data_IF_196893482308
#
_entry.id   IF_196893482308
#
_cell.length_a   1.000
_cell.length_b   1.000
_cell.length_c   1.000
_cell.angle_alpha   90.00
_cell.angle_beta   90.00
_cell.angle_gamma   90.00
#
_symmetry.space_group_name_H-M   'P 1'
#
loop_
_entity.id
_entity.type
_entity.pdbx_description
1 polymer ?
#
# COMPACT_ATOMS: atom_id res chain seq x y z
N UNK A 1 16.53 2.17 -10.79
CA UNK A 1 15.61 0.45 -10.03
C UNK A 1 14.22 0.81 -10.35
N UNK A 2 13.55 -0.01 -11.35
CA UNK A 2 11.72 0.04 -11.63
C UNK A 2 10.93 -0.60 -10.92
N UNK A 3 9.95 0.06 -10.30
CA UNK A 3 8.49 -0.63 -9.61
C UNK A 3 7.67 -0.46 -10.23
N UNK A 4 6.82 -2.01 -10.37
CA UNK A 4 5.42 -1.95 -10.83
C UNK A 4 4.68 -1.61 -9.45
N UNK A 5 3.30 -1.08 -9.51
CA UNK A 5 2.53 -1.05 -8.61
C UNK A 5 1.03 -1.52 -8.94
N UNK A 6 0.59 -2.46 -8.50
CA UNK A 6 -0.63 -2.64 -8.23
C UNK A 6 -1.22 -2.88 -6.44
N UNK A 7 -2.43 -1.55 -7.11
CA UNK A 7 -2.94 -1.03 -5.82
C UNK A 7 -4.36 -1.27 -5.87
N UNK A 8 -5.11 -1.71 -4.67
CA UNK A 8 -6.61 -1.21 -4.99
C UNK A 8 -7.52 -0.19 -5.77
N UNK A 9 -7.00 1.21 -5.77
CA UNK A 9 -7.45 2.58 -5.88
C UNK A 9 -6.19 3.20 -6.18
N UNK A 10 -6.74 4.43 -6.79
CA UNK A 10 -6.10 5.64 -7.37
C UNK A 10 -5.45 6.38 -5.66
N UNK A 11 -6.29 6.72 -5.11
CA UNK A 11 -5.39 7.04 -3.71
C UNK A 11 -4.72 6.37 -3.48
N UNK A 12 -4.35 4.74 -3.26
CA UNK A 12 -3.51 4.18 -2.91
C UNK A 12 -2.00 4.16 -3.51
N UNK A 13 -2.31 4.01 -5.39
CA UNK A 13 -1.19 4.38 -6.01
C UNK A 13 -0.54 5.73 -5.33
N UNK A 14 -1.17 7.01 -5.34
CA UNK A 14 -0.56 8.09 -4.91
C UNK A 14 -0.10 7.85 -3.79
N UNK A 15 -0.72 7.20 -2.66
CA UNK A 15 0.51 7.27 -0.94
C UNK A 15 1.36 6.10 -1.65
N UNK A 16 1.12 5.39 -2.36
CA UNK A 16 2.71 4.25 -2.46
C UNK A 16 3.13 5.04 -3.05
N UNK A 17 3.41 5.64 -4.50
CA UNK A 17 4.18 6.25 -5.57
C UNK A 17 4.91 7.10 -4.37
N UNK A 18 4.39 8.10 -3.87
CA UNK A 18 4.96 8.44 -3.10
C UNK A 18 6.35 8.67 -1.35
N UNK A 19 5.80 7.35 -1.05
CA UNK A 19 6.14 6.75 -0.57
C UNK A 19 7.75 6.30 -0.99
N UNK A 20 7.75 5.33 -2.19
CA UNK A 20 8.90 4.77 -2.83
C UNK A 20 9.92 6.22 -3.58
N UNK A 21 9.39 7.22 -4.04
CA UNK A 21 9.73 8.48 -4.29
C UNK A 21 10.67 9.18 -3.19
N UNK A 22 9.78 8.85 -1.87
CA UNK A 22 10.52 9.80 -1.17
C UNK A 22 11.44 8.72 -0.32
N UNK A 23 11.18 8.01 0.10
CA UNK A 23 12.44 6.53 0.56
C UNK A 23 13.36 6.46 -0.26
N UNK A 24 13.50 6.84 -1.96
CA UNK A 24 14.80 6.08 -2.27
C UNK A 24 15.07 7.83 -2.92
N UNK A 25 14.71 8.80 -2.14
CA UNK A 25 15.23 10.12 -2.94
C UNK A 25 16.60 10.02 -2.31
N UNK A 26 17.56 10.62 -3.29
CA UNK A 26 18.81 10.86 -3.18
C UNK A 26 19.99 9.55 -3.56
N UNK A 27 19.35 8.40 -3.37
CA UNK A 27 19.93 7.22 -4.22
C UNK A 27 19.98 7.47 -5.80
N UNK A 28 19.09 6.67 -5.96
CA UNK A 28 18.34 6.70 -7.64
C UNK A 28 17.09 6.68 -7.53
N UNK A 29 16.31 7.69 -8.19
CA UNK A 29 14.87 8.04 -8.20
C UNK A 29 14.10 6.69 -8.73
N UNK A 30 13.60 6.26 -8.10
CA UNK A 30 12.77 5.33 -8.76
C UNK A 30 11.90 5.27 -9.99
N UNK A 31 11.66 4.53 -11.00
CA UNK A 31 10.49 4.35 -12.08
C UNK A 31 9.66 3.55 -11.48
N UNK A 32 8.56 4.52 -11.92
CA UNK A 32 7.11 3.49 -11.16
C UNK A 32 6.42 3.73 -12.60
N UNK A 33 6.04 2.23 -12.73
CA UNK A 33 4.99 2.41 -13.65
C UNK A 33 3.53 1.54 -13.36
N UNK A 34 2.79 1.88 -13.18
CA UNK A 34 1.37 1.95 -12.77
C UNK A 34 0.53 0.56 -13.26
N UNK A 35 0.39 -0.51 -13.38
CA UNK A 35 -0.11 -1.74 -13.50
C UNK A 35 -1.58 -1.68 -13.39
N UNK A 36 -1.96 -2.00 -11.99
CA UNK A 36 -3.71 -1.58 -11.77
C UNK A 36 -3.85 -0.69 -10.39
N UNK A 37 -4.91 0.54 -10.37
CA UNK A 37 -5.53 0.43 -11.41
C UNK A 37 -5.59 1.07 -12.42
N UNK A 38 -5.98 0.72 -13.90
CA UNK A 38 -5.70 1.24 -15.28
C UNK A 38 -6.46 2.56 -15.17
N UNK A 39 -5.68 3.68 -15.49
CA UNK A 39 -6.18 4.87 -15.53
C UNK A 39 -6.72 5.11 -17.29
N UNK A 40 -8.04 4.63 -17.27
CA UNK A 40 -8.94 4.56 -18.64
C UNK A 40 -10.25 6.44 -18.17
N UNK A 41 -9.97 6.66 -19.50
CA UNK A 41 -10.53 7.79 -19.44
C UNK A 41 -12.27 8.16 -18.97
N UNK A 42 -12.41 7.06 -17.83
CA UNK A 42 -13.94 7.31 -17.52
C UNK A 42 -13.59 7.04 -15.66
N UNK A 43 -12.56 7.51 -14.93
CA UNK A 43 -12.74 7.70 -13.50
C UNK A 43 -13.91 7.37 -12.55
N UNK A 44 -15.11 7.36 -13.83
CA UNK A 44 -16.68 7.38 -13.39
C UNK A 44 -17.68 6.19 -12.44
N UNK A 45 -16.60 5.20 -13.32
CA UNK A 45 -17.12 3.64 -13.27
C UNK A 45 -16.89 2.64 -12.09
N UNK A 46 -16.22 3.05 -11.08
CA UNK A 46 -15.66 2.32 -9.93
C UNK A 46 -17.08 2.93 -8.73
N UNK A 47 -18.15 3.21 -9.40
CA UNK A 47 -19.18 3.40 -8.33
C UNK A 47 -19.98 2.47 -8.43
N UNK A 48 -20.27 1.77 -9.50
CA UNK A 48 -21.07 1.05 -10.35
C UNK A 48 -20.68 -0.77 -9.93
N UNK A 49 -20.94 -0.78 -8.75
CA UNK A 49 -21.48 -2.60 -8.46
C UNK A 49 -20.70 -3.26 -9.11
N UNK A 50 -19.41 -3.10 -9.56
CA UNK A 50 -18.63 -4.45 -10.50
C UNK A 50 -17.34 -4.54 -9.66
N UNK A 51 -17.64 -5.44 -8.46
CA UNK A 51 -16.06 -6.25 -7.83
C UNK A 51 -15.04 -5.34 -7.65
N UNK A 52 -15.08 -4.94 -6.11
CA UNK A 52 -14.36 -3.95 -5.61
C UNK A 52 -12.63 -4.30 -5.83
N UNK A 53 -11.82 -2.63 -5.94
CA UNK A 53 -10.80 -2.66 -6.14
C UNK A 53 -9.62 -3.74 -5.76
N UNK A 54 -9.82 -4.02 -4.60
CA UNK A 54 -9.31 -5.35 -3.99
C UNK A 54 -9.33 -6.76 -4.28
N UNK A 55 -10.52 -7.10 -5.20
CA UNK A 55 -10.67 -8.10 -6.13
C UNK A 55 -9.77 -7.97 -7.23
N UNK A 56 -9.91 -6.97 -7.93
CA UNK A 56 -8.90 -7.11 -8.90
C UNK A 56 -7.41 -7.09 -8.38
N UNK A 57 -6.84 -6.54 -7.59
CA UNK A 57 -5.70 -6.93 -7.21
C UNK A 57 -5.37 -8.45 -6.98
N UNK A 58 -6.19 -9.62 -5.98
CA UNK A 58 -6.38 -10.79 -6.03
C UNK A 58 -6.21 -10.97 -7.62
N UNK A 59 -7.28 -10.87 -8.55
CA UNK A 59 -7.49 -10.98 -10.07
C UNK A 59 -5.86 -11.40 -10.47
N UNK A 60 -5.18 -10.17 -10.09
CA UNK A 60 -3.88 -9.98 -10.56
C UNK A 60 -2.86 -10.89 -10.05
N UNK A 61 -3.21 -11.58 -8.61
CA UNK A 61 -1.91 -11.79 -8.19
C UNK A 61 -2.06 -13.44 -8.69
N UNK A 62 -3.26 -13.86 -9.44
CA UNK A 62 -3.56 -15.13 -10.14
C UNK A 62 -3.22 -15.10 -11.45
N UNK A 63 -3.28 -14.13 -12.26
CA UNK A 63 -2.73 -14.19 -13.35
C UNK A 63 -1.39 -14.02 -14.19
N UNK A 64 -1.03 -15.28 -14.11
CA UNK A 64 0.81 -15.77 -14.27
C UNK A 64 1.18 -14.70 -15.63
N UNK A 65 0.76 -14.73 -16.66
CA UNK A 65 0.78 -13.81 -18.01
C UNK A 65 1.15 -12.63 -17.41
N UNK A 66 0.88 -11.96 -16.97
CA UNK A 66 0.21 -10.61 -16.74
C UNK A 66 1.65 -10.13 -15.13
N UNK A 67 2.20 -11.18 -14.58
CA UNK A 67 3.06 -11.17 -12.97
C UNK A 67 4.27 -11.37 -13.81
N UNK A 68 4.68 -12.49 -14.80
CA UNK A 68 5.74 -12.49 -15.87
C UNK A 68 6.05 -11.48 -16.49
N UNK A 69 4.96 -10.93 -16.99
CA UNK A 69 5.20 -9.23 -17.62
C UNK A 69 6.08 -7.99 -17.24
N UNK A 70 5.38 -8.00 -16.01
CA UNK A 70 5.84 -7.37 -15.26
C UNK A 70 7.24 -7.48 -14.93
N UNK A 71 7.97 -8.59 -14.84
CA UNK A 71 9.51 -8.72 -14.93
C UNK A 71 10.18 -8.93 -15.68
N UNK A 72 9.40 -8.65 -16.79
CA UNK A 72 10.24 -8.44 -17.71
C UNK A 72 10.91 -6.92 -17.91
N UNK A 73 9.88 -5.91 -17.37
CA UNK A 73 10.68 -4.97 -17.87
C UNK A 73 10.20 -3.84 -15.72
N UNK A 74 10.17 -4.33 -15.06
CA UNK A 74 10.59 -4.26 -13.53
C UNK A 74 11.03 -5.23 -12.96
N UNK A 75 11.78 -4.62 -12.25
CA UNK A 75 12.75 -5.01 -11.01
C UNK A 75 12.05 -5.42 -9.86
N UNK A 76 11.26 -4.70 -9.72
CA UNK A 76 10.29 -5.38 -8.30
C UNK A 76 9.01 -5.09 -8.46
N UNK A 77 8.19 -5.71 -7.96
CA UNK A 77 5.89 -5.41 -7.98
C UNK A 77 5.99 -4.95 -6.49
N UNK A 78 5.44 -4.02 -6.60
CA UNK A 78 4.49 -3.91 -4.79
C UNK A 78 3.01 -3.94 -4.90
N UNK A 79 2.77 -4.89 -4.23
CA UNK A 79 1.10 -5.41 -4.07
C UNK A 79 0.34 -4.68 -3.08
N UNK A 80 -0.47 -3.74 -3.05
CA UNK A 80 -0.70 -2.82 -2.07
C UNK A 80 -2.52 -3.40 -2.30
N UNK A 81 -2.75 -4.06 -0.85
CA UNK A 81 -4.34 -4.51 -0.45
C UNK A 81 -4.85 -4.06 1.27
N UNK A 82 -5.84 -3.14 1.12
CA UNK A 82 -7.08 -2.73 2.45
C UNK A 82 -7.47 -4.17 3.16
N UNK A 83 -7.15 -4.64 4.56
CA UNK A 83 -7.68 -5.41 4.94
C UNK A 83 -9.13 -5.07 5.62
N UNK A 84 -10.04 -3.93 5.53
CA UNK A 84 -11.28 -4.10 5.46
C UNK A 84 -11.99 -4.82 5.32
N UNK A 85 -12.14 -5.33 3.95
CA UNK A 85 -13.01 -6.19 3.33
C UNK A 85 -12.32 -8.17 3.25
N UNK A 86 -11.55 -7.89 4.41
CA UNK A 86 -10.54 -9.31 3.82
C UNK A 86 -11.66 -10.46 4.36
N UNK A 87 -12.67 -10.64 4.64
CA UNK A 87 -13.75 -11.64 5.61
C UNK A 87 -13.88 -11.91 4.38
N UNK A 88 -14.47 -10.93 3.03
CA UNK A 88 -14.96 -11.07 1.95
C UNK A 88 -14.57 -12.15 0.86
N UNK A 89 -15.32 -12.73 0.23
CA UNK A 89 -15.07 -14.07 -0.86
C UNK A 89 -14.81 -12.56 -1.90
N UNK A 90 -13.63 -13.20 -3.10
CA UNK A 90 -12.47 -14.59 -2.57
C UNK A 90 -11.44 -14.18 -2.09
N UNK A 91 -11.45 -13.13 -0.96
CA UNK A 91 -10.49 -12.84 0.00
C UNK A 91 -10.01 -14.02 1.23
N UNK A 92 -11.45 -14.43 1.52
CA UNK A 92 -11.65 -15.03 2.32
C UNK A 92 -10.31 -15.15 3.90
N UNK A 93 -9.92 -13.93 4.24
CA UNK A 93 -9.06 -14.40 5.18
C UNK A 93 -9.98 -13.56 6.74
N UNK A 94 -9.89 -14.38 7.88
CA UNK A 94 -10.40 -14.20 8.99
C UNK A 94 -10.00 -13.08 9.98
N UNK A 95 -10.63 -11.57 10.63
CA UNK A 95 -10.02 -10.94 10.91
C UNK A 95 -9.72 -11.61 12.52
N UNK A 96 -10.55 -12.45 13.32
CA UNK A 96 -10.86 -13.35 13.77
C UNK A 96 -10.13 -15.08 13.99
N UNK A 97 -9.62 -15.33 15.30
CA UNK A 97 -9.09 -16.84 15.20
C UNK A 97 -10.27 -17.32 16.64
N UNK A 98 -9.46 -18.28 17.11
CA UNK A 98 -9.97 -19.17 17.73
C UNK A 98 -11.00 -18.64 19.58
N UNK A 99 -11.44 -17.73 18.82
CA UNK A 99 -12.42 -16.71 19.79
C UNK A 99 -11.82 -14.89 20.14
N UNK A 100 -10.83 -14.73 20.20
CA UNK A 100 -9.90 -13.35 19.74
C UNK A 100 -9.59 -12.55 18.45
N UNK A 101 -9.99 -11.19 18.40
CA UNK A 101 -9.48 -10.69 17.10
C UNK A 101 -8.08 -10.59 17.09
N UNK A 102 -7.35 -11.15 15.81
CA UNK A 102 -6.06 -11.18 15.74
C UNK A 102 -5.33 -10.34 15.54
N UNK A 103 -4.07 -10.22 15.82
CA UNK A 103 -3.26 -8.73 16.64
C UNK A 103 -2.44 -8.76 14.57
N UNK A 104 -2.63 -7.26 14.63
CA UNK A 104 -2.52 -6.67 13.67
C UNK A 104 -1.08 -7.97 12.60
N UNK A 105 -0.15 -8.37 13.81
CA UNK A 105 1.27 -9.37 13.18
C UNK A 105 0.46 -10.64 12.45
N UNK A 106 -0.76 -10.86 13.32
CA UNK A 106 -1.35 -12.34 12.69
C UNK A 106 -1.70 -12.02 11.79
N UNK A 107 -3.12 -10.87 11.22
CA UNK A 107 -3.46 -10.67 10.30
C UNK A 107 -2.66 -10.18 8.83
N UNK A 108 -1.95 -9.69 9.46
CA UNK A 108 -0.81 -9.59 8.35
C UNK A 108 0.17 -10.33 7.51
N UNK A 109 0.17 -11.55 8.68
CA UNK A 109 0.84 -12.30 8.07
C UNK A 109 -0.14 -13.74 7.20
N UNK A 110 -1.22 -13.63 7.64
CA UNK A 110 -2.20 -14.41 7.07
C UNK A 110 -2.98 -13.80 5.42
N UNK A 111 -2.98 -12.67 5.15
CA UNK A 111 -3.48 -11.69 4.08
C UNK A 111 -2.44 -12.00 3.37
N UNK A 112 -0.80 -12.15 3.91
CA UNK A 112 0.64 -12.34 2.86
C UNK A 112 0.44 -13.77 2.26
N UNK A 113 0.12 -14.61 3.65
CA UNK A 113 0.17 -16.27 3.20
C UNK A 113 -1.06 -16.44 1.95
N UNK A 114 -2.26 -15.34 2.08
CA UNK A 114 -3.37 -15.51 1.06
C UNK A 114 -3.04 -14.86 -0.32
N UNK A 115 -2.10 -13.53 -0.17
CA UNK A 115 -1.77 -13.16 -1.43
C UNK A 115 -0.61 -14.13 -2.11
N UNK A 116 0.54 -14.74 -1.30
CA UNK A 116 1.62 -15.46 -2.32
C UNK A 116 0.91 -16.85 -2.34
N UNK A 117 -0.06 -17.37 -1.74
CA UNK A 117 -0.97 -18.53 -2.18
C UNK A 117 -1.62 -18.42 -3.75
N UNK A 118 -1.96 -17.38 -3.58
CA UNK A 118 -2.52 -16.81 -4.99
C UNK A 118 -1.55 -16.64 -6.38
N UNK A 119 -0.37 -16.45 -5.86
CA UNK A 119 0.62 -16.67 -7.52
C UNK A 119 1.07 -17.28 -7.74
N UNK A 120 1.00 -17.68 -9.23
CA UNK A 120 1.46 -19.09 -9.23
C UNK A 120 2.74 -19.57 -8.68
N UNK A 121 3.07 -21.11 -9.21
CA UNK A 121 4.13 -21.52 -8.17
C UNK A 121 5.38 -20.89 -9.09
N UNK A 122 5.34 -21.09 -10.37
CA UNK A 122 7.09 -20.42 -11.62
C UNK A 122 7.11 -19.33 -10.91
N UNK A 123 6.18 -18.55 -11.05
CA UNK A 123 6.38 -17.07 -10.68
C UNK A 123 6.60 -16.90 -9.02
N UNK A 124 6.13 -17.53 -8.01
CA UNK A 124 6.81 -17.78 -7.01
C UNK A 124 7.91 -18.03 -6.75
N UNK A 125 8.76 -18.93 -7.49
CA UNK A 125 10.00 -19.55 -7.38
C UNK A 125 11.03 -18.71 -7.76
N UNK A 126 10.18 -18.10 -8.96
CA UNK A 126 11.20 -17.19 -10.08
C UNK A 126 11.77 -15.88 -9.15
N UNK A 127 10.41 -15.02 -8.68
CA UNK A 127 10.57 -13.54 -8.35
C UNK A 127 10.04 -13.21 -7.14
N UNK A 128 9.17 -14.53 -6.19
CA UNK A 128 9.22 -13.80 -4.74
C UNK A 128 9.59 -12.98 -4.03
N UNK A 129 10.81 -12.75 -3.80
CA UNK A 129 11.94 -11.88 -3.39
C UNK A 129 11.84 -10.57 -3.58
N UNK A 130 11.09 -10.47 -5.09
CA UNK A 130 11.28 -9.26 -5.69
C UNK A 130 9.72 -8.44 -5.46
N UNK A 131 8.95 -9.69 -4.47
CA UNK A 131 7.62 -8.71 -4.85
C UNK A 131 7.74 -7.80 -2.87
N UNK A 132 7.06 -7.00 -3.01
CA UNK A 132 6.81 -6.41 -1.76
C UNK A 132 5.33 -5.94 -1.28
N UNK A 133 4.89 -6.64 -0.21
CA UNK A 133 3.90 -6.49 0.04
C UNK A 133 3.81 -5.10 0.56
N UNK A 134 2.63 -4.25 0.73
CA UNK A 134 1.96 -3.01 0.79
C UNK A 134 0.79 -3.42 1.75
N UNK A 135 0.45 -4.48 2.75
CA UNK A 135 -0.61 -4.47 3.31
C UNK A 135 -1.26 -3.53 4.31
N UNK A 136 -2.24 -2.78 4.84
CA UNK A 136 -2.74 -1.94 5.37
C UNK A 136 -3.24 -2.72 6.11
N UNK A 137 -3.59 -2.56 7.53
CA UNK A 137 -4.50 -3.17 8.86
C UNK A 137 -5.36 -2.33 8.68
N UNK A 138 -6.79 -2.40 8.08
CA UNK A 138 -7.89 -1.55 8.15
C UNK A 138 -8.15 -0.92 6.56
N UNK A 139 -7.40 0.20 6.34
CA UNK A 139 -7.29 1.19 5.47
C UNK A 139 -6.34 1.74 5.29
N UNK A 140 -5.47 1.96 3.76
CA UNK A 140 -4.37 2.73 3.46
C UNK A 140 -4.25 4.49 4.57
N UNK A 141 -5.22 4.46 5.07
CA UNK A 141 -5.13 5.89 6.14
C UNK A 141 -4.81 5.92 7.06
N UNK A 142 -4.78 4.57 7.57
CA UNK A 142 -4.70 3.92 9.06
C UNK A 142 -2.93 4.53 9.07
N UNK A 143 -2.43 4.26 7.71
CA UNK A 143 -0.87 5.07 8.14
C UNK A 143 -0.41 6.46 8.01
N UNK A 144 -1.39 7.18 7.81
CA UNK A 144 -0.90 8.41 7.84
C UNK A 144 -1.47 8.85 9.39
N UNK A 145 -2.17 8.43 10.16
CA UNK A 145 -2.77 8.96 11.42
C UNK A 145 -1.47 9.62 12.07
N UNK A 146 -0.08 9.16 12.33
CA UNK A 146 0.89 9.59 13.34
C UNK A 146 1.85 11.04 13.15
N UNK A 147 0.94 11.50 11.51
CA UNK A 147 1.32 12.75 11.35
C UNK A 147 0.11 14.06 11.75
N UNK A 148 -0.66 13.23 12.24
CA UNK A 148 -2.00 14.56 13.19
C UNK A 148 -1.86 14.36 14.84
N UNK A 149 -1.29 13.09 15.07
CA UNK A 149 -1.97 12.59 16.51
C UNK A 149 -0.48 11.86 16.71
N UNK A 150 0.07 12.66 18.51
CA UNK A 150 0.75 12.34 19.24
C UNK A 150 0.12 11.47 19.88
N UNK A 151 -0.85 11.61 20.25
CA UNK A 151 -1.58 10.14 21.56
C UNK A 151 -2.18 8.65 21.16
N UNK A 152 -2.49 7.97 21.67
CA UNK A 152 -2.96 6.78 21.38
C UNK A 152 -3.63 6.95 19.73
N UNK A 153 -4.38 7.92 19.14
CA UNK A 153 -4.56 7.85 17.87
C UNK A 153 -4.20 7.69 16.90
N UNK A 154 -2.59 7.91 17.04
CA UNK A 154 -1.38 7.25 16.18
C UNK A 154 -1.21 5.99 15.69
N UNK A 155 -1.62 5.18 16.49
CA UNK A 155 -1.96 3.47 16.24
C UNK A 155 -3.24 2.85 16.10
N UNK A 156 -3.55 3.66 15.87
CA UNK A 156 -5.20 3.39 15.43
C UNK A 156 -5.39 2.36 14.20
N UNK A 157 -6.16 1.54 14.05
CA UNK A 157 -6.20 0.90 13.04
C UNK A 157 -7.84 0.13 12.63
N UNK A 158 -8.33 1.14 12.98
CA UNK A 158 -10.03 1.91 12.31
C UNK A 158 -10.44 2.98 12.98
N UNK A 159 -11.79 3.44 11.83
CA UNK A 159 -11.70 4.02 11.49
C UNK A 159 -10.87 5.38 11.35
N UNK A 160 -10.10 4.96 11.02
CA UNK A 160 -8.71 5.97 10.47
C UNK A 160 -9.23 7.17 9.21
N UNK A 161 -10.22 6.71 8.59
CA UNK A 161 -10.34 8.44 7.31
C UNK A 161 -11.22 8.93 8.35
N UNK A 162 -12.11 8.59 9.10
CA UNK A 162 -12.86 9.70 9.99
C UNK A 162 -11.81 10.55 11.08
N UNK A 163 -10.92 9.63 11.80
CA UNK A 163 -9.51 10.18 12.81
C UNK A 163 -9.19 11.07 11.74
N UNK A 164 -8.71 10.94 10.97
CA UNK A 164 -7.93 11.95 9.80
C UNK A 164 -8.54 13.20 9.18
N UNK A 165 -10.15 13.05 8.80
CA UNK A 165 -11.11 14.21 8.67
C UNK A 165 -11.08 14.98 10.08
N UNK A 166 -11.03 14.63 11.18
CA UNK A 166 -11.17 15.35 12.15
C UNK A 166 -9.95 16.54 12.44
N UNK A 167 -9.09 15.69 12.29
CA UNK A 167 -7.72 16.33 12.09
C UNK A 167 -7.64 17.58 11.07
N UNK A 168 -8.14 17.30 9.95
CA UNK A 168 -7.75 17.83 8.95
C UNK A 168 -8.88 19.09 9.25
N UNK A 169 -10.08 18.93 9.35
CA UNK A 169 -10.84 19.95 9.96
C UNK A 169 -10.47 20.69 11.00
N UNK A 170 -10.16 20.02 12.01
CA UNK A 170 -8.88 21.39 13.01
C UNK A 170 -7.80 22.50 12.39
N UNK A 171 -7.24 22.06 11.66
CA UNK A 171 -6.52 22.40 10.87
C UNK A 171 -6.65 23.42 9.68
N UNK A 172 -8.11 23.68 9.41
CA UNK A 172 -8.95 24.40 8.10
C UNK A 172 -7.86 23.88 6.97
N UNK A 173 -7.93 22.73 6.81
CA UNK A 173 -7.39 21.79 5.26
C UNK A 173 -8.64 21.04 5.36
N UNK A 174 -8.67 20.75 3.58
CA UNK A 174 -9.60 19.83 2.65
C UNK A 174 -9.47 18.55 3.57
N UNK A 175 -10.79 18.01 3.41
CA UNK A 175 -10.62 16.42 4.07
C UNK A 175 -10.88 15.67 2.85
N UNK A 176 -10.95 14.11 2.58
CA UNK A 176 -11.26 12.95 1.87
C UNK A 176 -12.70 12.38 2.08
N UNK A 177 -13.52 12.45 1.17
CA UNK A 177 -14.65 11.62 1.02
C UNK A 177 -14.44 10.59 1.49
N UNK A 178 -16.14 10.51 2.28
CA UNK A 178 -15.97 9.53 3.16
C UNK A 178 -17.44 7.93 2.55
N UNK A 179 -17.83 8.62 1.84
CA UNK A 179 -18.77 8.02 0.99
C UNK A 179 -19.08 7.81 -0.45
N UNK A 180 -17.83 8.17 -0.51
CA UNK A 180 -18.18 8.45 -2.58
C UNK A 180 -16.49 8.92 -3.26
N UNK A 181 -16.69 8.89 -4.45
CA UNK A 181 -15.08 8.77 -4.67
C UNK A 181 -13.73 9.43 -3.91
N UNK A 182 -13.25 8.50 -3.30
CA UNK A 182 -11.88 9.33 -2.36
C UNK A 182 -11.10 9.67 -3.36
N UNK A 183 -11.16 10.08 -5.01
CA UNK A 183 -10.48 10.52 -5.75
C UNK A 183 -10.92 11.43 -6.19
N UNK A 184 -11.96 12.32 -5.69
CA UNK A 184 -12.13 13.62 -6.29
C UNK A 184 -11.57 14.68 -6.27
N UNK A 185 -11.59 16.29 -6.66
CA UNK A 185 -11.00 16.72 -6.62
C UNK A 185 -10.21 17.34 -5.40
N UNK A 186 -10.93 17.58 -3.99
CA UNK A 186 -10.86 18.05 -2.59
C UNK A 186 -10.55 16.70 -1.71
N UNK A 187 -10.24 15.37 -1.89
CA UNK A 187 -9.65 14.54 -1.43
C UNK A 187 -8.01 14.11 -2.55
N UNK A 188 -8.03 14.42 -3.74
CA UNK A 188 -6.79 14.62 -3.74
C UNK A 188 -5.84 15.97 -3.61
N UNK A 189 -5.97 16.94 -3.41
CA UNK A 189 -5.78 17.95 -2.21
C UNK A 189 -5.27 17.83 -0.91
N UNK A 190 -6.46 16.81 -0.59
CA UNK A 190 -6.35 16.75 1.25
C UNK A 190 -4.81 15.64 1.28
N UNK A 191 -4.98 14.59 0.30
CA UNK A 191 -3.53 13.77 0.05
C UNK A 191 -2.28 14.19 -0.20
N UNK A 192 -2.10 15.24 -0.92
CA UNK A 192 -1.31 15.70 -1.40
C UNK A 192 -0.80 16.77 -0.18
N UNK A 193 -1.69 17.42 0.50
CA UNK A 193 -1.20 18.41 1.21
C UNK A 193 -0.76 17.07 2.75
N UNK A 194 -1.19 16.50 3.03
CA UNK A 194 -0.97 15.38 4.47
C UNK A 194 0.42 14.39 3.66
N UNK A 195 0.56 14.06 2.56
CA UNK A 195 1.85 13.61 1.79
C UNK A 195 3.22 14.38 1.92
N UNK A 196 2.81 16.02 1.78
CA UNK A 196 4.09 16.57 2.40
C UNK A 196 4.49 16.05 4.27
N UNK A 197 4.13 16.02 4.38
CA UNK A 197 4.41 15.51 6.05
C UNK A 197 5.42 14.06 6.03
N UNK A 198 5.30 13.39 4.71
CA UNK A 198 6.33 11.65 4.13
C UNK A 198 7.05 12.51 3.62
N UNK A 199 7.85 13.74 3.86
CA UNK A 199 8.42 14.41 2.31
C UNK A 199 9.98 13.74 2.32
N UNK A 200 10.41 13.33 3.60
CA UNK A 200 11.64 12.82 3.38
C UNK A 200 11.75 11.34 4.00
N UNK A 201 12.75 10.45 3.69
CA UNK A 201 13.12 9.06 4.79
C UNK A 201 12.93 8.94 5.84
N UNK A 202 13.34 9.79 6.70
CA UNK A 202 13.35 9.77 8.29
C UNK A 202 12.04 9.76 8.56
N UNK A 203 11.37 11.12 7.76
CA UNK A 203 9.87 11.05 8.52
C UNK A 203 8.79 9.96 8.27
N UNK A 204 9.42 8.94 6.87
CA UNK A 204 8.61 7.43 6.84
C UNK A 204 8.92 6.71 7.72
N UNK A 205 10.23 6.59 7.51
CA UNK A 205 10.68 5.67 8.80
C UNK A 205 9.79 5.79 9.96
N UNK A 206 9.90 6.96 11.04
CA UNK A 206 9.42 7.28 11.89
C UNK A 206 8.35 7.08 12.50
N UNK A 207 7.11 7.64 11.50
CA UNK A 207 5.79 7.42 11.09
C UNK A 207 5.19 5.83 11.07
N UNK A 208 6.21 5.22 9.82
CA UNK A 208 5.65 3.67 9.78
C UNK A 208 6.02 2.81 11.06
N UNK A 209 6.49 3.20 12.62
CA UNK A 209 6.41 2.32 13.70
C UNK A 209 5.14 2.38 14.17
N UNK A 210 4.07 3.13 13.96
CA UNK A 210 2.62 3.11 14.62
C UNK A 210 1.77 1.93 13.91
N UNK A 211 2.11 2.03 13.08
CA UNK A 211 1.12 0.57 12.53
C UNK A 211 2.06 -0.20 11.49
N UNK A 212 1.85 -1.92 11.87
CA UNK A 212 2.56 -2.87 11.74
C UNK A 212 2.79 -2.94 10.00
N UNK A 213 1.42 -3.12 9.48
CA UNK A 213 1.74 -2.86 7.97
C UNK A 213 2.31 -1.84 7.41
N UNK A 214 2.40 -0.72 7.87
CA UNK A 214 3.35 0.91 7.50
C UNK A 214 4.84 0.24 7.77
N UNK A 215 5.20 -0.70 8.85
CA UNK A 215 6.04 -0.52 9.34
C UNK A 215 7.04 -1.90 8.69
N UNK A 216 5.98 -2.48 8.10
CA UNK A 216 6.51 -4.13 7.12
C UNK A 216 6.97 -3.76 5.90
N UNK A 217 6.26 -2.76 5.19
CA UNK A 217 6.18 -2.10 4.22
C UNK A 217 7.90 -1.23 3.96
N UNK A 218 7.65 -0.44 4.78
CA UNK A 218 9.34 -0.17 5.18
C UNK A 218 10.41 -0.61 5.10
N UNK A 219 10.47 -1.76 6.73
CA UNK A 219 11.05 -3.13 6.31
C UNK A 219 11.38 -3.54 4.82
N UNK A 220 10.65 -4.17 4.16
CA UNK A 220 10.79 -4.23 2.71
C UNK A 220 11.98 -3.04 2.19
N UNK A 221 11.24 -2.00 1.98
CA UNK A 221 12.64 -0.74 1.37
C UNK A 221 13.73 -1.12 1.63
N UNK A 222 13.85 -1.13 3.09
CA UNK A 222 15.44 -1.02 4.01
C UNK A 222 16.08 -2.34 3.42
N UNK A 223 15.53 -3.80 2.91
CA UNK A 223 16.10 -4.71 2.84
C UNK A 223 16.78 -4.51 1.09
N UNK A 224 15.50 -3.82 0.12
CA UNK A 224 15.80 -3.37 -0.91
C UNK A 224 16.87 -2.32 -1.28
N UNK A 225 17.40 -1.54 -0.05
CA UNK A 225 18.41 -0.40 -0.21
C UNK A 225 19.50 -1.15 0.16
N UNK A 226 19.55 -2.05 1.13
CA UNK A 226 20.85 -3.00 1.44
C UNK A 226 21.37 -3.71 0.17
N UNK A 227 20.75 -4.25 -0.01
CA UNK A 227 21.08 -5.15 -1.62
C UNK A 227 21.58 -4.15 -2.69
N UNK A 228 21.15 -3.36 -2.73
CA UNK A 228 21.99 -2.30 -3.65
C UNK A 228 22.67 -2.32 -3.61
N UNK A 229 22.58 -1.22 -2.30
CA UNK A 229 24.32 -0.91 -1.47
C UNK A 229 25.33 -1.53 -1.45
N UNK A 230 24.99 -3.19 -1.50
CA UNK A 230 26.32 -4.82 -1.30
C UNK A 230 26.48 -4.53 -2.94
N UNK A 231 25.91 -4.77 -3.80
CA UNK A 231 26.13 -4.92 -5.06
C UNK A 231 27.22 -3.67 -5.61
N UNK A 232 26.55 -2.28 -5.50
CA UNK A 232 27.41 -1.47 -6.29
C UNK A 232 28.74 -1.26 -5.15
N UNK A 233 29.19 -1.84 -4.51
CA UNK A 233 30.49 -2.12 -3.99
C UNK A 233 31.55 -3.03 -3.98
N UNK A 234 30.82 -4.33 -5.02
CA UNK A 234 31.13 -5.28 -5.55
C UNK A 234 31.80 -4.93 -6.54
N UNK A 235 31.55 -4.16 -7.69
CA UNK A 235 32.18 -3.54 -8.79
C UNK A 235 32.80 -2.42 -8.98
N UNK A 236 33.29 -2.47 -7.27
CA UNK A 236 34.72 -1.44 -8.01
C UNK A 236 36.41 -2.35 -7.13
#
# INVERSE_FOLDING_TARGET
MTFALVTEGISEYRIIRHLLLRFFKGDEEPEINQMQPHLTDNEKKQADGSTGGWVEVLKYCENEEALNSIFIENDYLVIQIDTDCCETCPFNVLKRGDRQQKSSEQLFKDVRQRLTGSIPQSVRNAYLEKIVFAICIDTIECWLLPLYYDDAHKCKTTNCLSHLNDALRKKNMHTINTSGDKNNANSRVAYTEILKGLSKKADIETHSMYNYGFKSFVGYLKDLSFTFGAENQTTL
#
